data_IF_465625026176
#
_entry.id   IF_465625026176
#
_cell.length_a   1.000
_cell.length_b   1.000
_cell.length_c   1.000
_cell.angle_alpha   90.00
_cell.angle_beta   90.00
_cell.angle_gamma   90.00
#
_symmetry.space_group_name_H-M   'P 1'
#
loop_
_entity.id
_entity.type
_entity.pdbx_description
1 polymer ?
#
# COMPACT_ATOMS: atom_id res chain seq x y z
N UNK A 1 12.49 8.68 -7.48
CA UNK A 1 12.25 9.63 -7.55
C UNK A 1 12.14 10.44 -6.38
N UNK A 2 12.35 11.19 -5.91
CA UNK A 2 12.57 11.80 -4.58
C UNK A 2 11.68 13.21 -4.93
N UNK A 3 10.19 12.71 -4.23
CA UNK A 3 9.04 13.73 -4.42
C UNK A 3 9.69 14.55 -2.89
N UNK A 4 9.77 16.23 -3.26
CA UNK A 4 9.99 16.75 -2.14
C UNK A 4 9.53 17.80 -1.18
N UNK A 5 8.68 18.26 -2.12
CA UNK A 5 7.25 18.96 -1.65
C UNK A 5 5.99 18.30 -1.40
N UNK A 6 4.95 18.66 -1.10
CA UNK A 6 3.40 18.15 -0.72
C UNK A 6 2.51 17.86 -2.47
N UNK A 7 3.00 18.79 -3.14
CA UNK A 7 2.42 19.19 -4.69
C UNK A 7 3.16 18.20 -5.61
N UNK A 8 4.50 17.46 -5.35
CA UNK A 8 5.03 16.58 -6.02
C UNK A 8 4.33 14.94 -5.16
N UNK A 9 4.45 14.88 -3.84
CA UNK A 9 3.40 13.59 -3.50
C UNK A 9 1.97 13.25 -4.31
N UNK A 10 1.38 14.82 -4.60
CA UNK A 10 -0.26 15.16 -5.06
C UNK A 10 0.11 14.17 -6.52
N UNK A 11 1.11 14.95 -7.43
CA UNK A 11 1.35 14.24 -8.23
C UNK A 11 1.46 12.81 -8.90
N UNK A 12 2.97 12.59 -7.63
CA UNK A 12 3.00 10.92 -7.68
C UNK A 12 1.49 10.21 -7.53
N UNK A 13 0.66 10.42 -6.57
CA UNK A 13 -0.69 9.62 -6.36
C UNK A 13 -1.08 9.65 -7.52
N UNK A 14 -1.39 10.48 -8.35
CA UNK A 14 -2.21 10.72 -9.20
C UNK A 14 -1.51 9.66 -10.65
N UNK A 15 -0.10 9.70 -10.71
CA UNK A 15 0.53 8.45 -11.51
C UNK A 15 0.25 7.25 -11.31
N UNK A 16 -0.02 7.22 -9.43
CA UNK A 16 0.03 5.37 -9.05
C UNK A 16 -1.02 5.02 -9.32
N UNK A 17 -2.71 6.12 -9.51
CA UNK A 17 -3.62 6.14 -9.50
C UNK A 17 -3.89 5.90 -10.61
N UNK A 18 -3.44 6.07 -11.96
CA UNK A 18 -3.62 6.24 -13.45
C UNK A 18 -2.98 4.77 -13.63
N UNK A 19 -1.69 3.92 -12.95
CA UNK A 19 -1.07 2.68 -13.18
C UNK A 19 -1.95 1.67 -12.53
N UNK A 20 -2.97 2.03 -11.24
CA UNK A 20 -3.66 1.11 -10.28
C UNK A 20 -5.16 0.96 -11.37
N UNK A 21 -5.65 2.05 -12.10
CA UNK A 21 -6.48 2.11 -13.04
C UNK A 21 -6.75 1.03 -13.89
N UNK A 22 -4.78 0.97 -15.04
CA UNK A 22 -4.54 0.62 -15.66
C UNK A 22 -4.63 -1.32 -15.68
N UNK A 23 -4.19 -1.41 -14.52
CA UNK A 23 -3.59 -2.69 -13.91
C UNK A 23 -5.39 -3.11 -13.78
N UNK A 24 -6.24 -2.65 -13.11
CA UNK A 24 -7.54 -3.12 -13.18
C UNK A 24 -8.55 -3.39 -14.36
N UNK A 25 -8.10 -2.39 -15.22
CA UNK A 25 -8.73 -2.79 -16.73
C UNK A 25 -8.42 -3.86 -16.86
N UNK A 26 -6.78 -4.13 -16.87
CA UNK A 26 -6.09 -5.56 -17.58
C UNK A 26 -7.00 -7.00 -16.86
N UNK A 27 -6.75 -6.44 -15.46
CA UNK A 27 -7.43 -7.64 -14.70
C UNK A 27 -8.75 -8.01 -14.42
N UNK A 28 -9.64 -6.74 -15.10
CA UNK A 28 -11.08 -7.33 -15.69
C UNK A 28 -11.17 -8.00 -17.01
N UNK A 29 -10.03 -7.51 -17.85
CA UNK A 29 -10.10 -8.20 -19.36
C UNK A 29 -9.53 -9.50 -18.93
N UNK A 30 -8.77 -10.00 -18.04
CA UNK A 30 -8.57 -11.71 -17.95
C UNK A 30 -9.67 -12.41 -17.50
N UNK A 31 -10.26 -11.57 -16.41
CA UNK A 31 -11.71 -12.23 -16.17
C UNK A 31 -12.13 -12.87 -17.09
N UNK A 32 -12.81 -11.71 -17.86
CA UNK A 32 -13.59 -11.91 -18.70
C UNK A 32 -13.21 -13.02 -19.85
N UNK A 33 -12.20 -13.22 -20.37
CA UNK A 33 -10.98 -14.08 -20.86
C UNK A 33 -11.43 -15.78 -20.47
N UNK A 34 -10.74 -15.60 -19.10
CA UNK A 34 -11.44 -16.80 -18.10
C UNK A 34 -12.55 -17.48 -18.42
N UNK A 35 -13.65 -16.08 -18.06
CA UNK A 35 -15.12 -16.44 -18.36
C UNK A 35 -15.43 -17.17 -19.54
N UNK A 36 -14.73 -16.68 -21.05
CA UNK A 36 -15.21 -16.87 -22.08
C UNK A 36 -14.47 -18.53 -22.41
N UNK A 37 -13.08 -19.04 -22.18
CA UNK A 37 -12.44 -20.23 -22.13
C UNK A 37 -13.64 -21.27 -21.51
N UNK A 38 -13.55 -20.77 -20.27
CA UNK A 38 -14.79 -22.01 -19.45
C UNK A 38 -16.27 -21.95 -20.47
N UNK A 39 -16.40 -21.39 -21.22
CA UNK A 39 -17.76 -21.04 -21.79
C UNK A 39 -17.24 -22.15 -23.23
N UNK A 40 -16.60 -22.09 -23.49
CA UNK A 40 -15.85 -22.67 -25.03
C UNK A 40 -15.59 -24.07 -24.73
N UNK A 41 -14.68 -24.20 -23.81
CA UNK A 41 -14.00 -25.90 -23.39
C UNK A 41 -15.88 -26.43 -23.22
N UNK A 42 -16.52 -25.79 -22.44
CA UNK A 42 -17.80 -26.24 -21.97
C UNK A 42 -18.95 -26.82 -23.45
N UNK A 43 -18.77 -25.80 -24.10
CA UNK A 43 -19.39 -26.12 -25.53
C UNK A 43 -18.66 -27.15 -26.51
N UNK A 44 -17.05 -27.07 -26.82
CA UNK A 44 -16.73 -28.03 -27.33
C UNK A 44 -16.52 -29.78 -27.10
N UNK A 45 -17.03 -29.53 -25.31
CA UNK A 45 -17.55 -31.15 -24.65
C UNK A 45 -18.78 -31.34 -24.90
N UNK A 46 -19.57 -30.95 -24.92
CA UNK A 46 -20.98 -30.76 -25.49
C UNK A 46 -21.18 -31.59 -27.00
N UNK A 47 -20.41 -30.27 -28.10
CA UNK A 47 -20.83 -30.62 -29.50
C UNK A 47 -19.93 -31.76 -29.97
N UNK A 48 -18.74 -32.31 -29.16
CA UNK A 48 -18.41 -33.25 -29.94
C UNK A 48 -17.96 -34.47 -29.12
N UNK A 49 -18.04 -35.96 -29.75
CA UNK A 49 -17.48 -37.09 -30.14
C UNK A 49 -16.24 -37.14 -28.94
N UNK A 50 -16.23 -36.49 -27.54
CA UNK A 50 -14.74 -37.10 -26.90
C UNK A 50 -14.56 -37.93 -26.20
N UNK A 51 -13.30 -38.73 -26.45
CA UNK A 51 -13.14 -39.56 -25.88
C UNK A 51 -12.71 -39.83 -24.36
N UNK A 52 -12.12 -40.91 -23.39
CA UNK A 52 -12.37 -40.61 -22.22
C UNK A 52 -10.59 -39.52 -21.61
N UNK A 53 -9.43 -39.79 -22.60
CA UNK A 53 -8.83 -38.82 -22.27
C UNK A 53 -8.70 -36.99 -22.67
N UNK A 54 -9.63 -37.53 -23.44
CA UNK A 54 -10.30 -35.99 -23.85
C UNK A 54 -10.80 -35.49 -23.35
N UNK A 55 -11.86 -35.78 -22.35
CA UNK A 55 -12.80 -35.33 -21.28
C UNK A 55 -11.80 -35.01 -20.20
N UNK A 56 -10.67 -35.99 -19.51
CA UNK A 56 -10.49 -35.30 -18.42
C UNK A 56 -9.52 -34.10 -18.92
N UNK A 57 -8.79 -34.23 -20.00
CA UNK A 57 -7.97 -33.16 -20.39
C UNK A 57 -8.75 -31.67 -20.55
N UNK A 58 -9.91 -31.56 -20.89
CA UNK A 58 -11.29 -30.29 -20.79
C UNK A 58 -11.66 -30.46 -19.62
N UNK A 59 -11.52 -31.38 -18.56
CA UNK A 59 -12.23 -30.96 -17.19
C UNK A 59 -11.23 -30.77 -16.44
N UNK A 60 -9.59 -30.66 -16.82
CA UNK A 60 -8.22 -29.96 -16.15
C UNK A 60 -8.41 -28.72 -16.31
N UNK A 61 -8.48 -28.21 -17.59
CA UNK A 61 -8.58 -26.85 -18.35
C UNK A 61 -9.67 -26.23 -17.84
N UNK A 62 -10.53 -26.24 -17.56
CA UNK A 62 -12.27 -25.50 -16.85
C UNK A 62 -11.41 -25.81 -15.42
N UNK A 63 -11.08 -26.99 -14.70
CA UNK A 63 -10.80 -26.20 -13.52
C UNK A 63 -9.78 -25.00 -12.81
N UNK A 64 -9.01 -25.60 -14.39
CA UNK A 64 -7.70 -24.34 -13.72
C UNK A 64 -8.02 -23.27 -14.47
N UNK A 65 -8.79 -22.81 -14.90
CA UNK A 65 -9.57 -21.64 -15.61
C UNK A 65 -10.23 -20.98 -14.23
N UNK A 66 -11.45 -22.00 -13.98
CA UNK A 66 -11.75 -21.37 -12.63
C UNK A 66 -11.08 -20.37 -11.50
N UNK A 67 -9.71 -21.42 -10.86
CA UNK A 67 -9.01 -21.37 -9.94
C UNK A 67 -8.20 -19.74 -10.25
N UNK A 68 -7.85 -19.85 -11.24
CA UNK A 68 -7.27 -18.87 -12.02
C UNK A 68 -8.02 -17.16 -12.16
N UNK A 69 -9.56 -17.76 -12.36
CA UNK A 69 -10.36 -16.80 -12.73
C UNK A 69 -11.01 -15.98 -11.16
N UNK A 70 -10.95 -17.10 -10.62
CA UNK A 70 -10.89 -16.55 -8.84
C UNK A 70 -10.13 -16.00 -7.89
N UNK A 71 -8.49 -16.14 -8.34
CA UNK A 71 -7.39 -15.70 -8.15
C UNK A 71 -7.32 -14.28 -8.71
N UNK A 72 -8.02 -14.04 -9.83
CA UNK A 72 -7.75 -12.72 -10.50
C UNK A 72 -9.14 -11.44 -9.64
N UNK A 73 -9.92 -12.50 -9.64
CA UNK A 73 -11.27 -11.75 -9.23
C UNK A 73 -10.55 -11.01 -7.80
N UNK A 74 -9.94 -11.88 -7.05
CA UNK A 74 -9.50 -11.66 -5.59
C UNK A 74 -8.62 -10.44 -5.91
N UNK A 75 -7.60 -10.36 -6.58
CA UNK A 75 -6.62 -9.59 -7.08
C UNK A 75 -7.26 -8.28 -7.97
N UNK A 76 -8.74 -8.16 -8.36
CA UNK A 76 -9.25 -7.15 -8.62
C UNK A 76 -10.05 -5.98 -7.50
N UNK A 77 -10.21 -7.18 -6.93
CA UNK A 77 -11.09 -6.44 -4.90
C UNK A 77 -9.62 -5.49 -4.65
N UNK A 78 -8.55 -6.49 -4.54
CA UNK A 78 -7.57 -5.33 -3.89
C UNK A 78 -6.94 -4.34 -4.53
N UNK A 79 -6.76 -4.55 -6.20
CA UNK A 79 -6.69 -3.29 -6.37
C UNK A 79 -8.11 -2.07 -6.52
N UNK A 80 -9.25 -2.63 -6.37
CA UNK A 80 -10.18 -1.70 -5.66
C UNK A 80 -10.23 -0.76 -4.96
N UNK A 81 -9.64 -1.77 -3.43
CA UNK A 81 -9.01 -1.43 -2.36
C UNK A 81 -8.09 -0.84 -2.24
N UNK A 82 -6.70 -0.57 -2.86
CA UNK A 82 -5.77 0.30 -3.74
C UNK A 82 -6.13 1.73 -4.22
N UNK A 83 -7.14 1.47 -4.83
CA UNK A 83 -7.62 3.00 -5.96
C UNK A 83 -7.70 3.91 -4.55
N UNK A 84 -8.28 3.30 -4.01
CA UNK A 84 -9.22 4.51 -3.00
C UNK A 84 -7.99 4.62 -2.04
N UNK A 85 -7.43 4.11 -1.15
CA UNK A 85 -6.06 4.80 -0.56
C UNK A 85 -4.72 3.68 -1.06
N UNK A 86 -4.15 3.83 -2.01
CA UNK A 86 -2.88 3.10 -2.20
C UNK A 86 -1.31 2.89 -1.52
N UNK A 87 -1.10 3.89 -0.14
CA UNK A 87 -0.58 3.98 0.52
C UNK A 87 -0.65 5.14 1.59
N UNK A 88 0.04 4.32 2.65
CA UNK A 88 -0.40 5.67 3.96
C UNK A 88 0.94 6.27 4.68
N UNK A 89 2.23 6.05 3.96
CA UNK A 89 3.41 5.98 4.43
C UNK A 89 4.49 6.11 3.61
N UNK A 90 5.69 6.67 3.81
CA UNK A 90 6.46 6.73 2.93
C UNK A 90 7.95 6.81 3.77
N UNK A 91 8.83 6.21 3.50
CA UNK A 91 10.21 6.02 4.35
C UNK A 91 11.41 6.49 3.19
N UNK A 92 12.31 7.23 3.09
CA UNK A 92 13.41 7.16 2.30
C UNK A 92 14.74 6.41 2.82
N UNK A 93 15.29 5.69 2.39
CA UNK A 93 16.03 4.56 3.26
C UNK A 93 17.40 4.16 2.14
N UNK A 94 18.77 4.88 2.76
CA UNK A 94 20.06 4.73 2.43
C UNK A 94 20.55 3.45 2.86
N UNK A 95 20.55 2.78 2.05
CA UNK A 95 21.26 0.81 2.67
C UNK A 95 22.74 1.42 2.61
N UNK A 96 23.40 0.96 3.68
CA UNK A 96 24.92 1.39 4.19
C UNK A 96 25.77 0.62 2.47
N UNK A 97 25.41 -0.29 2.42
CA UNK A 97 26.24 -1.53 1.27
C UNK A 97 25.95 -0.79 -0.20
N UNK A 98 24.07 -0.43 -0.16
CA UNK A 98 23.85 0.37 -2.03
C UNK A 98 24.29 1.89 -1.68
N UNK A 99 24.80 2.33 -2.96
CA UNK A 99 25.36 3.24 -2.96
C UNK A 99 23.96 4.20 -3.46
N UNK A 100 23.14 3.82 -3.23
CA UNK A 100 21.63 4.46 -3.42
C UNK A 100 20.53 4.29 -2.64
N UNK A 101 19.79 5.61 -2.17
CA UNK A 101 18.77 6.01 -1.71
C UNK A 101 17.40 5.49 -2.13
N UNK A 102 17.04 4.75 -1.65
CA UNK A 102 15.02 4.15 -2.00
C UNK A 102 13.46 4.93 -1.88
N UNK A 103 12.62 5.53 -2.04
CA UNK A 103 11.95 5.82 -1.71
C UNK A 103 11.03 4.66 -1.46
N UNK A 104 10.52 4.17 -0.82
CA UNK A 104 9.61 3.21 -0.21
C UNK A 104 8.06 3.58 0.39
N UNK A 105 6.98 3.46 -0.75
CA UNK A 105 5.34 3.69 0.03
C UNK A 105 5.04 2.54 0.56
N UNK A 106 4.48 2.54 1.66
CA UNK A 106 3.92 1.90 2.26
C UNK A 106 2.30 1.56 2.62
N UNK A 107 1.84 0.49 1.99
CA UNK A 107 0.71 0.69 1.91
C UNK A 107 -0.04 -1.01 2.53
N UNK A 108 -1.64 -0.60 2.54
CA UNK A 108 -2.18 -2.06 3.43
C UNK A 108 -1.87 -2.98 2.20
N UNK A 109 -1.76 -2.99 1.11
CA UNK A 109 -1.05 -4.52 -0.09
C UNK A 109 -0.61 -3.56 -1.02
N UNK A 110 1.02 -4.70 -1.21
CA UNK A 110 1.41 -4.59 -2.43
C UNK A 110 1.21 -4.66 -3.35
N UNK A 111 1.01 -3.09 -4.39
CA UNK A 111 1.50 -2.81 -5.83
C UNK A 111 2.76 -2.92 -6.45
N UNK A 112 2.97 -3.88 -7.44
CA UNK A 112 3.98 -3.91 -8.50
C UNK A 112 3.88 -3.19 -9.81
N UNK A 113 4.21 -2.62 -10.47
CA UNK A 113 4.26 -1.97 -11.97
C UNK A 113 4.26 -3.48 -12.90
N UNK A 114 2.88 -3.57 -13.89
CA UNK A 114 2.62 -5.16 -14.24
C UNK A 114 3.69 -5.29 -15.43
N UNK A 115 4.04 -4.24 -15.97
CA UNK A 115 4.71 -4.01 -17.31
C UNK A 115 6.52 -3.94 -16.56
N UNK A 116 6.63 -3.52 -15.56
CA UNK A 116 8.35 -3.18 -15.28
C UNK A 116 8.62 -4.13 -14.03
N UNK A 117 7.67 -4.51 -13.60
CA UNK A 117 8.05 -5.55 -12.07
C UNK A 117 8.37 -4.75 -10.84
N UNK A 118 8.65 -3.40 -11.16
CA UNK A 118 9.28 -2.16 -10.00
C UNK A 118 8.38 -2.21 -9.05
N UNK A 119 8.36 -2.83 -7.73
CA UNK A 119 7.42 -2.19 -6.71
C UNK A 119 6.93 -0.56 -6.94
N UNK A 120 5.76 -0.70 -6.81
CA UNK A 120 5.25 1.37 -6.60
C UNK A 120 4.90 1.37 -5.37
N UNK A 121 3.86 0.07 -4.74
CA UNK A 121 3.73 0.18 -2.99
C UNK A 121 4.54 -0.86 -2.16
N UNK A 122 5.06 -1.13 -1.21
CA UNK A 122 5.51 -2.03 -0.51
C UNK A 122 4.36 -2.62 0.38
N UNK A 123 4.05 -4.00 0.57
CA UNK A 123 3.05 -4.68 1.67
C UNK A 123 3.43 -4.25 3.16
N UNK A 124 3.17 -3.64 3.70
CA UNK A 124 3.21 -3.29 5.50
C UNK A 124 3.99 -4.57 6.14
N UNK A 125 3.51 -5.41 5.46
CA UNK A 125 3.61 -6.65 6.56
C UNK A 125 5.30 -7.35 5.65
N UNK A 126 5.68 -6.68 4.85
CA UNK A 126 6.89 -6.76 4.12
C UNK A 126 8.49 -6.47 5.10
N UNK A 127 9.51 -7.34 5.61
CA UNK A 127 10.11 -6.85 6.41
C UNK A 127 10.90 -5.47 6.16
N UNK A 128 10.76 -5.17 4.88
CA UNK A 128 11.65 -3.36 4.91
C UNK A 128 10.69 -2.62 4.81
N UNK A 129 9.02 -2.91 5.48
CA UNK A 129 8.59 -2.09 5.87
C UNK A 129 8.31 -2.24 7.41
N UNK A 130 8.93 -2.88 8.23
CA UNK A 130 9.10 -2.86 9.67
C UNK A 130 9.40 -1.37 10.04
N UNK A 131 10.45 -0.91 9.33
CA UNK A 131 11.10 0.38 9.30
C UNK A 131 10.29 1.66 9.61
N UNK A 132 9.00 1.64 9.06
CA UNK A 132 8.29 2.52 8.97
C UNK A 132 7.56 2.44 10.57
N UNK A 133 7.78 1.33 11.33
CA UNK A 133 7.02 1.47 12.44
C UNK A 133 8.30 0.87 13.60
N UNK A 134 9.12 0.68 13.27
CA UNK A 134 10.30 0.34 14.32
C UNK A 134 11.67 1.64 14.43
N UNK A 135 11.63 2.25 12.95
CA UNK A 135 12.35 3.94 13.57
C UNK A 135 11.92 4.90 12.92
N UNK A 136 12.64 6.04 14.11
CA UNK A 136 12.36 7.39 13.48
C UNK A 136 13.62 7.72 12.29
N UNK A 137 13.86 9.01 11.38
CA UNK A 137 14.87 9.80 11.54
C UNK A 137 16.12 9.21 11.98
N UNK A 138 17.36 8.33 10.89
CA UNK A 138 18.50 7.89 11.63
C UNK A 138 18.94 6.73 11.18
N UNK A 139 19.82 6.19 11.95
CA UNK A 139 19.88 4.65 12.10
C UNK A 139 19.35 3.55 12.06
N UNK A 140 18.99 2.87 11.12
CA UNK A 140 17.63 1.98 10.83
C UNK A 140 18.20 0.80 9.92
N UNK A 141 17.12 0.03 10.58
CA UNK A 141 17.72 -1.41 9.49
C UNK A 141 16.30 -2.32 9.33
N UNK A 142 16.66 -3.27 8.95
CA UNK A 142 15.11 -4.61 8.33
C UNK A 142 16.13 -5.64 8.03
N UNK A 143 15.19 -6.38 8.84
CA UNK A 143 16.04 -8.60 8.77
C UNK A 143 15.18 -8.94 7.40
N UNK A 144 15.88 -8.79 6.37
CA UNK A 144 15.85 -10.00 5.04
C UNK A 144 15.94 -10.89 5.04
N UNK A 145 15.32 -12.06 4.41
CA UNK A 145 16.12 -13.33 4.59
C UNK A 145 17.47 -13.70 3.75
N UNK A 146 17.91 -12.97 3.85
CA UNK A 146 19.42 -12.92 3.61
C UNK A 146 20.47 -12.82 4.61
N UNK A 147 19.47 -12.01 5.58
CA UNK A 147 20.46 -11.45 6.71
C UNK A 147 19.80 -10.13 7.25
N UNK A 148 20.61 -8.93 7.70
CA UNK A 148 20.29 -7.87 8.41
C UNK A 148 21.23 -6.38 7.32
N UNK A 149 19.99 -5.80 6.92
CA UNK A 149 20.24 -4.68 5.52
C UNK A 149 19.99 -3.47 6.99
N UNK A 150 21.27 -2.78 6.76
CA UNK A 150 21.31 -1.30 7.86
C UNK A 150 21.52 -0.41 6.84
N UNK A 151 21.40 0.63 6.85
CA UNK A 151 21.36 1.64 6.35
C UNK A 151 21.01 3.14 7.19
N UNK A 152 20.35 4.43 6.34
CA UNK A 152 19.95 5.49 7.60
C UNK A 152 18.48 5.65 6.78
N UNK A 153 17.10 6.16 7.97
CA UNK A 153 16.42 6.28 7.51
C UNK A 153 16.17 7.88 7.06
N UNK A 154 16.53 8.74 5.80
CA UNK A 154 16.45 10.14 5.91
C UNK A 154 15.30 11.29 5.75
N UNK A 155 14.26 10.60 5.28
CA UNK A 155 12.90 10.71 5.23
C UNK A 155 11.69 9.40 5.82
N UNK A 156 10.65 10.41 6.57
CA UNK A 156 9.79 9.78 6.97
C UNK A 156 8.13 10.56 6.83
N UNK A 157 7.15 9.83 6.15
CA UNK A 157 6.13 10.78 5.76
C UNK A 157 4.95 9.48 6.23
N UNK A 158 3.62 10.73 6.68
CA UNK A 158 2.53 9.96 6.87
C UNK A 158 1.13 10.60 6.05
N UNK A 159 0.37 9.57 5.17
CA UNK A 159 -0.61 10.38 4.44
C UNK A 159 -1.66 10.28 4.86
N UNK A 160 -2.79 10.64 4.92
CA UNK A 160 -3.85 10.49 4.87
C UNK A 160 -4.62 10.64 3.06
N UNK A 161 -4.74 9.42 2.61
CA UNK A 161 -5.52 9.23 1.45
C UNK A 161 -7.03 8.61 1.36
N UNK A 162 -8.07 9.44 1.16
CA UNK A 162 -9.34 8.58 0.83
C UNK A 162 -9.95 9.18 -0.07
N UNK A 163 -10.57 8.25 -0.55
CA UNK A 163 -11.92 8.74 -1.69
C UNK A 163 -10.49 8.85 -2.72
N UNK A 164 -9.24 8.49 -2.98
CA UNK A 164 -8.35 8.77 -3.92
C UNK A 164 -7.94 10.16 -4.16
N UNK A 165 -7.86 11.08 -2.87
CA UNK A 165 -7.48 11.88 -2.54
C UNK A 165 -6.66 12.39 -1.25
N UNK A 166 -5.65 12.58 -1.49
CA UNK A 166 -4.80 13.38 -0.30
C UNK A 166 -5.18 14.23 0.27
N UNK A 167 -5.58 13.62 1.91
CA UNK A 167 -6.61 14.64 2.71
C UNK A 167 -4.96 15.63 3.52
N UNK A 168 -4.42 14.68 3.85
CA UNK A 168 -2.71 15.31 4.04
C UNK A 168 -1.75 14.46 4.10
N UNK A 169 -0.63 15.26 4.33
CA UNK A 169 0.82 14.60 4.09
C UNK A 169 1.02 15.34 5.72
N UNK A 170 2.12 14.74 6.38
CA UNK A 170 2.89 14.50 7.44
C UNK A 170 3.82 14.44 7.60
N UNK A 171 5.08 15.44 7.75
CA UNK A 171 6.37 14.50 8.00
C UNK A 171 6.94 14.56 9.11
N UNK A 172 7.53 13.66 9.50
CA UNK A 172 8.49 13.15 11.07
C UNK A 172 8.79 14.10 11.20
N UNK A 173 8.99 15.07 12.16
CA UNK A 173 10.22 15.99 12.77
C UNK A 173 9.13 15.95 14.53
N UNK A 174 9.59 15.26 15.07
CA UNK A 174 9.22 15.18 16.59
C UNK A 174 7.95 15.45 17.29
N UNK A 175 6.94 16.19 16.82
CA UNK A 175 5.87 16.48 17.36
C UNK A 175 4.73 16.06 16.43
N UNK A 176 4.53 14.99 16.17
CA UNK A 176 3.79 14.38 15.22
C UNK A 176 2.33 13.96 16.00
N UNK A 177 2.58 13.58 17.40
CA UNK A 177 1.30 13.28 18.07
C UNK A 177 -0.06 14.33 17.98
N UNK A 178 0.65 15.66 18.43
CA UNK A 178 -0.07 16.50 18.31
C UNK A 178 -0.91 17.24 16.88
N UNK A 179 -0.52 17.23 15.99
CA UNK A 179 -0.51 17.05 14.78
C UNK A 179 -1.62 16.46 14.41
N UNK A 180 -1.78 15.11 14.23
CA UNK A 180 -3.22 13.92 13.88
C UNK A 180 -3.95 14.06 14.90
N UNK A 181 -3.84 14.50 16.34
CA UNK A 181 -4.51 14.89 17.13
C UNK A 181 -5.69 15.99 16.42
N UNK A 182 -4.84 16.86 16.71
CA UNK A 182 -5.58 18.09 16.12
C UNK A 182 -6.08 18.20 14.70
N UNK A 183 -5.75 17.36 13.87
CA UNK A 183 -6.20 17.07 12.40
C UNK A 183 -7.72 16.37 12.29
N UNK A 184 -7.82 15.13 13.42
CA UNK A 184 -8.99 14.28 13.79
C UNK A 184 -10.21 15.04 14.39
N UNK A 185 -9.47 15.81 15.81
CA UNK A 185 -10.19 16.60 16.28
C UNK A 185 -10.90 17.90 15.43
N UNK A 186 -10.46 18.40 14.62
CA UNK A 186 -10.65 19.46 13.55
C UNK A 186 -12.05 18.96 12.87
N UNK A 187 -11.87 17.85 12.72
CA UNK A 187 -12.83 16.76 11.86
C UNK A 187 -14.37 16.57 12.24
N UNK A 188 -13.30 15.98 13.67
CA UNK A 188 -14.86 15.36 14.78
C UNK A 188 -15.50 16.79 15.46
N UNK A 189 -16.16 17.73 15.07
CA UNK A 189 -16.31 18.63 15.96
C UNK A 189 -17.87 18.23 16.71
N UNK A 190 -17.45 17.94 17.66
CA UNK A 190 -18.12 16.96 19.04
C UNK A 190 -17.42 17.94 20.21
N UNK A 191 -17.66 18.92 20.92
CA UNK A 191 -17.44 19.70 21.81
C UNK A 191 -17.01 19.15 23.21
N UNK A 192 -17.71 17.87 22.72
CA UNK A 192 -16.94 16.88 24.03
C UNK A 192 -15.56 16.36 24.26
N UNK A 193 -15.12 16.46 23.15
CA UNK A 193 -13.87 15.67 22.70
C UNK A 193 -12.64 16.68 22.56
N UNK A 194 -13.16 17.74 21.97
CA UNK A 194 -11.94 19.17 22.28
C UNK A 194 -11.49 19.49 23.64
N UNK A 195 -12.42 19.03 24.57
CA UNK A 195 -12.32 19.03 26.51
C UNK A 195 -11.49 18.17 26.96
N UNK A 196 -11.66 17.05 26.44
CA UNK A 196 -10.70 15.59 27.18
C UNK A 196 -9.19 16.02 26.70
N UNK A 197 -9.04 16.56 25.29
CA UNK A 197 -7.59 16.60 25.25
C UNK A 197 -6.85 17.70 25.28
N UNK A 198 -7.96 18.71 25.86
CA UNK A 198 -7.02 20.03 25.95
C UNK A 198 -6.71 19.62 27.42
N UNK A 199 -7.05 19.21 28.30
CA UNK A 199 -7.11 19.16 29.52
C UNK A 199 -5.91 18.02 29.70
N UNK A 200 -5.69 16.66 28.79
CA UNK A 200 -4.63 15.66 28.94
C UNK A 200 -3.09 16.78 28.21
N UNK A 201 -3.22 17.72 27.52
CA UNK A 201 -2.22 18.51 27.19
C UNK A 201 -1.83 19.80 28.24
N UNK A 202 -2.39 19.79 29.28
CA UNK A 202 -2.64 20.38 30.94
C UNK A 202 -1.99 19.98 31.26
N UNK A 203 -1.81 18.71 31.40
CA UNK A 203 -1.05 17.41 32.18
C UNK A 203 0.24 17.20 31.62
N UNK A 204 0.58 16.92 30.86
CA UNK A 204 1.89 16.32 29.67
C UNK A 204 2.65 18.01 29.95
N UNK A 205 1.80 19.49 29.58
CA UNK A 205 2.89 20.30 29.84
C UNK A 205 3.08 20.65 31.34
N UNK A 206 2.48 20.15 32.48
CA UNK A 206 2.68 20.06 33.63
C UNK A 206 4.11 19.36 34.13
N UNK A 207 4.07 18.40 33.33
CA UNK A 207 5.50 17.20 33.60
C UNK A 207 6.63 17.23 33.10
N UNK A 208 6.31 19.13 32.38
CA UNK A 208 7.36 19.38 32.12
C UNK A 208 8.54 19.83 33.17
N UNK A 209 9.46 19.04 33.99
CA UNK A 209 10.39 19.94 34.60
C UNK A 209 10.79 21.35 34.58
N UNK A 210 10.49 22.10 35.34
CA UNK A 210 11.19 23.57 35.23
C UNK A 210 12.60 23.50 35.41
N UNK A 211 13.43 23.96 34.61
CA UNK A 211 14.39 24.43 34.84
C UNK A 211 14.75 25.53 35.77
N UNK A 212 15.70 24.83 37.16
CA UNK A 212 16.64 25.53 38.05
C UNK A 212 17.77 25.76 37.62
N UNK A 213 18.13 27.13 37.40
CA UNK A 213 19.05 28.08 37.18
C UNK A 213 20.47 27.18 37.67
#
# INVERSE_FOLDING_TARGET
MFNQKESDERNYLKEVQKKLKTALEQMQAKIDNYAREILETKRYIYENHLDLAEKAANRIAVHDSVAFGEKAIKEREKLQKLIQSPYFGRIDFAETKAKKEEALYIGVHGFADPVTAHTIIFDWRAPVSSMFYDFERGPAFYMAPLGKIEGMLTLKRQYRIRQRQMEYMIESSLNIGDEILQKELSRNSDDKMKNIVATIQREQNTSGIPLTR
#
